data_IF_332057423817
#
_entry.id   IF_332057423817
#
_cell.length_a   1.000
_cell.length_b   1.000
_cell.length_c   1.000
_cell.angle_alpha   90.00
_cell.angle_beta   90.00
_cell.angle_gamma   90.00
#
_symmetry.space_group_name_H-M   'P 1'
#
loop_
_entity.id
_entity.type
_entity.pdbx_description
1 polymer ?
#
# COMPACT_ATOMS: atom_id res chain seq x y z
N UNK A 1 13.66 9.51 6.53
CA UNK A 1 13.01 9.86 5.45
C UNK A 1 13.09 8.67 4.44
N UNK A 2 11.47 8.07 3.99
CA UNK A 2 11.76 7.31 2.98
C UNK A 2 11.01 8.33 1.63
N UNK A 3 11.35 7.38 0.77
CA UNK A 3 11.00 7.62 -0.50
C UNK A 3 9.48 6.53 -1.03
N UNK A 4 8.51 7.05 -1.57
CA UNK A 4 7.97 5.63 -2.15
C UNK A 4 7.99 5.99 -3.77
N UNK A 5 7.36 4.23 -4.04
CA UNK A 5 7.55 4.45 -5.68
C UNK A 5 6.01 3.63 -5.61
N UNK A 6 5.48 3.65 -6.95
CA UNK A 6 4.03 3.44 -7.13
C UNK A 6 4.30 2.48 -8.30
N UNK A 7 3.65 1.17 -8.33
CA UNK A 7 3.29 0.26 -9.00
C UNK A 7 2.12 0.94 -10.38
N UNK A 8 2.62 0.04 -11.28
CA UNK A 8 1.07 0.24 -11.91
C UNK A 8 -0.38 0.08 -11.44
N UNK A 9 -0.37 -0.98 -10.83
CA UNK A 9 -1.49 -1.48 -10.28
C UNK A 9 -2.04 -0.62 -9.43
N UNK A 10 -0.97 -0.17 -8.46
CA UNK A 10 -1.93 0.77 -7.51
C UNK A 10 -1.81 2.00 -7.94
N UNK A 11 -1.15 2.77 -8.95
CA UNK A 11 -1.74 3.85 -9.68
C UNK A 11 -2.69 3.64 -10.52
N UNK A 12 -3.10 2.47 -11.02
CA UNK A 12 -4.51 2.44 -11.66
C UNK A 12 -5.57 2.26 -10.37
N UNK A 13 -5.50 1.71 -9.37
CA UNK A 13 -6.35 1.42 -8.22
C UNK A 13 -6.75 2.65 -7.29
N UNK A 14 -5.33 3.71 -7.40
CA UNK A 14 -5.69 5.17 -6.95
C UNK A 14 -6.79 5.66 -7.31
N UNK A 15 -6.45 6.25 -8.51
CA UNK A 15 -6.78 6.69 -10.13
C UNK A 15 -8.34 6.32 -9.96
N UNK A 16 -8.64 4.94 -10.22
CA UNK A 16 -10.33 4.89 -10.48
C UNK A 16 -10.95 4.82 -9.09
N UNK A 17 -10.33 5.33 -7.56
CA UNK A 17 -11.03 5.76 -6.40
C UNK A 17 -12.07 6.72 -6.37
N UNK A 18 -13.70 6.62 -6.61
CA UNK A 18 -14.23 7.55 -6.70
C UNK A 18 -14.15 8.68 -5.43
N UNK A 19 -14.48 7.93 -3.90
CA UNK A 19 -14.15 8.37 -2.71
C UNK A 19 -13.37 9.47 -2.73
N UNK A 20 -13.48 10.79 -2.93
CA UNK A 20 -12.22 11.57 -3.01
C UNK A 20 -11.78 11.49 -1.73
N UNK A 21 -13.20 11.77 -0.29
CA UNK A 21 -12.16 11.69 0.92
C UNK A 21 -11.51 10.12 1.10
N UNK A 22 -11.81 9.37 1.04
CA UNK A 22 -11.24 8.10 1.29
C UNK A 22 -9.79 8.29 0.58
N UNK A 23 -9.44 8.66 -0.70
CA UNK A 23 -8.32 8.93 -1.80
C UNK A 23 -7.35 9.93 -0.83
N UNK A 24 -8.10 10.65 -0.34
CA UNK A 24 -7.27 11.79 0.39
C UNK A 24 -6.43 11.20 1.80
N UNK A 25 -7.40 10.20 2.72
CA UNK A 25 -6.46 10.12 4.03
C UNK A 25 -6.18 9.00 3.07
N UNK A 26 -6.21 8.37 2.27
CA UNK A 26 -5.15 7.38 1.71
C UNK A 26 -3.81 8.12 1.91
N UNK A 27 -3.46 8.80 0.70
CA UNK A 27 -2.74 9.69 0.20
C UNK A 27 -1.90 10.41 1.68
N UNK A 28 -2.76 10.98 2.67
CA UNK A 28 -2.33 11.69 3.77
C UNK A 28 -1.26 10.19 4.33
N UNK A 29 -1.68 9.35 4.51
CA UNK A 29 -1.09 7.96 5.48
C UNK A 29 -0.16 7.73 4.60
N UNK A 30 0.18 7.88 3.10
CA UNK A 30 1.49 7.57 2.41
C UNK A 30 2.05 8.56 2.40
N UNK A 31 1.77 9.75 2.75
CA UNK A 31 3.55 10.64 2.91
C UNK A 31 3.60 10.59 4.24
N UNK A 32 2.94 10.27 5.18
CA UNK A 32 3.67 10.27 6.38
C UNK A 32 4.17 9.14 6.73
N UNK A 33 4.44 7.77 5.57
CA UNK A 33 5.19 6.65 5.64
C UNK A 33 6.96 7.41 5.31
N UNK A 34 6.35 8.29 4.48
CA UNK A 34 7.49 9.37 3.79
C UNK A 34 8.40 9.92 5.44
N UNK A 35 7.70 10.65 6.12
CA UNK A 35 8.14 12.04 7.15
C UNK A 35 8.59 11.22 7.71
N UNK A 36 7.47 10.62 8.48
CA UNK A 36 7.60 10.15 10.48
C UNK A 36 8.34 8.88 10.45
N UNK A 37 8.70 7.91 9.43
CA UNK A 37 9.45 6.62 10.06
C UNK A 37 8.48 5.78 11.00
N UNK A 38 6.81 6.26 10.70
CA UNK A 38 6.19 5.41 12.18
C UNK A 38 5.11 5.23 11.13
N UNK A 39 4.90 3.73 11.07
CA UNK A 39 3.79 3.16 9.79
C UNK A 39 2.54 3.35 10.42
N UNK A 40 2.43 3.87 11.73
CA UNK A 40 1.22 3.62 12.07
C UNK A 40 -0.01 2.55 12.18
N UNK A 41 -1.34 2.57 11.96
CA UNK A 41 -2.31 1.28 11.65
C UNK A 41 -1.22 0.42 10.42
N UNK A 42 -0.45 -0.37 11.12
CA UNK A 42 -0.12 -1.29 9.57
C UNK A 42 0.30 -2.81 10.41
N UNK A 43 0.35 -3.87 9.62
CA UNK A 43 0.85 -5.03 10.15
C UNK A 43 1.64 -6.18 9.33
N UNK A 44 1.99 -7.11 9.30
CA UNK A 44 2.98 -8.08 8.34
C UNK A 44 1.81 -8.63 7.52
N UNK A 45 1.90 -8.94 6.48
CA UNK A 45 1.11 -9.91 5.99
C UNK A 45 1.81 -11.04 5.01
N UNK A 46 2.86 -11.03 5.79
CA UNK A 46 3.95 -11.78 4.58
C UNK A 46 5.02 -11.56 4.02
N UNK A 47 6.09 -12.32 4.09
CA UNK A 47 6.97 -12.29 2.58
C UNK A 47 7.59 -11.10 2.59
N UNK A 48 7.10 -10.07 4.23
CA UNK A 48 8.15 -8.93 3.77
C UNK A 48 7.47 -7.95 3.63
N UNK A 49 5.63 -8.22 3.11
CA UNK A 49 4.81 -6.94 3.08
C UNK A 49 4.30 -6.91 4.05
N UNK A 50 3.90 -5.35 4.24
CA UNK A 50 2.90 -4.89 5.11
C UNK A 50 1.64 -4.42 4.46
N UNK A 51 0.54 -4.46 5.41
CA UNK A 51 -0.53 -3.93 5.01
C UNK A 51 -0.95 -2.77 6.13
N UNK A 52 -1.15 -1.25 5.72
CA UNK A 52 -1.60 0.16 5.62
C UNK A 52 -3.02 -0.16 5.81
N UNK A 53 -3.47 0.00 7.19
CA UNK A 53 -4.96 0.30 7.39
C UNK A 53 -5.45 1.68 7.30
N UNK A 54 -6.31 2.03 6.65
CA UNK A 54 -6.94 3.22 6.35
C UNK A 54 -8.39 2.95 6.79
N UNK A 55 -9.04 2.80 7.89
CA UNK A 55 -10.11 3.15 8.72
C UNK A 55 -11.12 4.35 8.89
N UNK A 56 -11.62 4.17 6.85
CA UNK A 56 -12.62 5.20 6.78
C UNK A 56 -13.79 4.43 5.53
N UNK A 57 -14.47 4.38 5.99
CA UNK A 57 -15.85 4.28 5.21
C UNK A 57 -16.03 2.43 5.34
N UNK A 58 -16.16 2.36 3.71
CA UNK A 58 -15.62 0.77 3.75
C UNK A 58 -14.18 -0.82 4.01
N UNK A 59 -13.45 0.81 4.84
CA UNK A 59 -12.09 0.64 5.18
C UNK A 59 -11.24 -0.14 4.10
N UNK A 60 -10.03 0.74 3.92
CA UNK A 60 -9.13 0.48 2.73
C UNK A 60 -8.12 -0.04 3.32
N UNK A 61 -7.11 -0.34 2.33
CA UNK A 61 -6.03 -1.28 1.97
C UNK A 61 -4.65 -0.67 1.26
N UNK A 62 -3.74 -0.04 2.05
CA UNK A 62 -2.49 -0.11 1.12
C UNK A 62 -1.62 -1.45 1.14
N UNK A 63 -1.32 -1.98 0.14
CA UNK A 63 -0.13 -3.43 0.60
C UNK A 63 1.29 -2.37 -0.06
N UNK A 64 2.35 -2.76 0.78
CA UNK A 64 3.57 -1.92 0.38
C UNK A 64 4.81 -2.81 0.82
N UNK A 65 5.84 -2.85 0.25
CA UNK A 65 7.24 -3.41 1.08
C UNK A 65 8.56 -2.25 0.68
N UNK A 66 9.14 -2.24 1.49
CA UNK A 66 10.63 -1.65 1.89
C UNK A 66 11.52 -2.22 0.75
N UNK A 67 11.94 -1.62 -0.30
CA UNK A 67 12.94 -2.08 -1.41
C UNK A 67 14.14 -2.27 -0.85
N UNK A 68 14.63 -0.80 -0.34
CA UNK A 68 15.98 -0.48 -0.03
C UNK A 68 15.60 -0.14 1.03
N UNK A 69 16.74 0.72 2.51
CA UNK A 69 16.79 1.27 3.78
C UNK A 69 15.81 2.06 3.33
N UNK A 70 15.32 2.80 2.57
CA UNK A 70 14.61 4.11 2.59
C UNK A 70 13.76 4.57 1.17
N UNK A 71 13.37 3.33 0.37
CA UNK A 71 12.59 2.96 -0.58
C UNK A 71 11.34 1.95 -0.23
N UNK A 72 9.80 2.68 -0.06
CA UNK A 72 8.79 2.20 -0.26
C UNK A 72 8.41 1.68 -1.50
N UNK A 73 7.78 0.07 -1.62
CA UNK A 73 6.72 0.09 -2.94
C UNK A 73 5.39 0.17 -2.72
N UNK A 74 4.72 0.85 -3.52
CA UNK A 74 3.17 0.43 -2.65
C UNK A 74 3.11 -0.22 -4.48
N UNK A 75 2.44 -1.57 -3.50
CA UNK A 75 2.10 -2.48 -4.39
C UNK A 75 0.58 -2.91 -5.31
N UNK A 76 -0.08 -2.92 -4.27
CA UNK A 76 -1.61 -2.28 -4.81
C UNK A 76 -2.42 -1.62 -3.39
N UNK A 77 -3.60 -1.49 -4.02
CA UNK A 77 -4.64 -1.09 -2.58
C UNK A 77 -5.72 -1.95 -2.86
N UNK A 78 -6.61 -1.98 -1.82
CA UNK A 78 -7.89 -2.35 -2.03
C UNK A 78 -8.99 -2.34 -1.01
N UNK A 79 -10.08 -2.87 -0.55
CA UNK A 79 -10.98 -2.63 0.50
C UNK A 79 -10.61 -3.74 1.45
N UNK A 80 -11.27 -3.71 2.69
CA UNK A 80 -11.32 -4.55 3.58
C UNK A 80 -12.07 -5.65 3.08
N UNK A 81 -13.09 -6.16 2.22
CA UNK A 81 -14.07 -6.93 1.24
C UNK A 81 -12.88 -7.93 0.61
N UNK A 82 -11.87 -7.56 0.29
CA UNK A 82 -11.51 -7.75 -0.31
C UNK A 82 -9.58 -8.44 -0.23
N UNK A 83 -9.28 -7.93 0.84
CA UNK A 83 -8.62 -8.14 2.09
C UNK A 83 -7.20 -9.88 1.06
N UNK A 84 -7.93 -10.32 1.49
CA UNK A 84 -7.33 -11.96 1.15
C UNK A 84 -6.83 -12.17 -0.43
N UNK A 85 -7.55 -12.00 -1.48
CA UNK A 85 -7.41 -11.79 -2.60
C UNK A 85 -6.07 -10.42 -3.24
N UNK A 86 -6.31 -9.78 -2.18
CA UNK A 86 -5.67 -8.05 -2.39
C UNK A 86 -4.03 -8.85 -1.82
N UNK A 87 -4.01 -9.64 -0.70
CA UNK A 87 -2.61 -9.75 0.02
C UNK A 87 -2.31 -10.73 -1.60
N UNK A 88 -2.64 -11.97 -2.12
CA UNK A 88 -2.47 -12.83 -2.95
C UNK A 88 -1.86 -12.02 -3.47
N UNK A 89 -2.53 -10.81 -4.32
CA UNK A 89 -2.39 -10.01 -5.81
C UNK A 89 -1.03 -9.45 -5.69
N UNK A 90 -0.88 -8.66 -4.45
CA UNK A 90 0.33 -8.01 -3.76
C UNK A 90 1.86 -8.86 -3.73
N UNK A 91 1.34 -9.92 -3.13
CA UNK A 91 2.93 -10.96 -3.33
C UNK A 91 3.32 -11.45 -4.52
N UNK A 92 2.20 -11.16 -5.45
CA UNK A 92 2.42 -11.82 -7.23
C UNK A 92 3.14 -11.00 -7.63
N UNK A 93 2.76 -9.60 -7.29
CA UNK A 93 3.44 -8.38 -7.82
C UNK A 93 4.85 -8.00 -7.43
N UNK A 94 5.18 -8.51 -6.52
CA UNK A 94 6.27 -8.62 -5.64
C UNK A 94 7.22 -8.95 -6.32
N UNK A 95 6.64 -10.48 -6.46
CA UNK A 95 7.70 -11.43 -7.29
C UNK A 95 7.91 -11.19 -8.87
N UNK A 96 7.16 -10.47 -9.47
CA UNK A 96 7.69 -9.81 -10.46
C UNK A 96 8.15 -8.96 -10.98
N UNK A 97 7.94 -8.05 -9.81
CA UNK A 97 9.11 -6.77 -9.79
C UNK A 97 10.79 -7.26 -9.56
N UNK A 98 10.72 -8.03 -8.71
CA UNK A 98 12.02 -8.67 -8.08
C UNK A 98 12.61 -9.60 -8.92
N UNK A 99 12.15 -9.88 -9.76
CA UNK A 99 12.26 -10.89 -10.56
C UNK A 99 14.05 -10.78 -11.36
N UNK A 100 14.99 -10.84 -11.18
CA UNK A 100 15.88 -10.33 -12.26
C UNK A 100 17.07 -11.56 -11.68
#
# INVERSE_FOLDING_TARGET
>A
MFRTEKTVEFDKWIRKLKDIRAKAKILFRIQKLETDEHFGDCKPVGDGIRELRINYAKGYRVYFKEKDDKIIVLLIGGEKSSQQKDIKKAKEIWKKINKD
#
